data_IF_834479595332
#
_entry.id   IF_834479595332
#
_cell.length_a   1.000
_cell.length_b   1.000
_cell.length_c   1.000
_cell.angle_alpha   90.00
_cell.angle_beta   90.00
_cell.angle_gamma   90.00
#
_symmetry.space_group_name_H-M   'P 1'
#
loop_
_entity.id
_entity.type
_entity.pdbx_description
1 polymer ?
#
# COMPACT_ATOMS: atom_id res chain seq x y z
N UNK A 1 -92.16 37.89 98.18
CA UNK A 1 -92.40 38.24 96.74
C UNK A 1 -90.72 38.78 96.31
N UNK A 2 -90.27 39.83 96.44
CA UNK A 2 -89.29 40.33 95.94
C UNK A 2 -88.15 38.94 95.76
N UNK A 3 -87.78 37.98 96.38
CA UNK A 3 -86.63 37.64 96.26
C UNK A 3 -86.98 36.20 95.25
N UNK A 4 -88.31 35.65 94.98
CA UNK A 4 -88.53 35.05 94.05
C UNK A 4 -88.16 35.96 92.07
N UNK A 5 -88.51 36.99 92.31
CA UNK A 5 -88.35 37.99 91.20
C UNK A 5 -86.87 37.73 90.45
N UNK A 6 -86.14 37.96 91.64
CA UNK A 6 -84.71 37.91 91.39
C UNK A 6 -84.03 37.03 91.06
N UNK A 7 -84.71 35.47 91.49
CA UNK A 7 -84.37 33.90 90.95
C UNK A 7 -84.69 33.77 89.60
N UNK A 8 -85.94 34.99 88.99
CA UNK A 8 -86.10 34.30 87.58
C UNK A 8 -85.17 35.93 87.13
N UNK A 9 -84.80 36.71 87.16
CA UNK A 9 -84.48 37.35 86.50
C UNK A 9 -83.08 36.81 86.09
N UNK A 10 -82.08 36.25 86.99
CA UNK A 10 -80.92 35.68 87.12
C UNK A 10 -80.92 34.06 86.32
N UNK A 11 -81.71 33.55 85.98
CA UNK A 11 -82.14 32.44 85.29
C UNK A 11 -82.23 32.84 83.50
N UNK A 12 -82.85 33.87 83.51
CA UNK A 12 -83.29 34.45 81.80
C UNK A 12 -81.86 35.34 81.78
N UNK A 13 -80.92 36.15 82.99
CA UNK A 13 -79.49 36.60 81.94
C UNK A 13 -78.65 35.20 81.91
N UNK A 14 -78.40 33.99 82.48
CA UNK A 14 -77.57 32.71 82.65
C UNK A 14 -78.33 32.35 81.05
N UNK A 15 -79.36 32.22 80.94
CA UNK A 15 -79.79 31.26 79.23
C UNK A 15 -79.46 32.61 78.34
N UNK A 16 -79.75 33.94 78.65
CA UNK A 16 -79.57 34.82 77.37
C UNK A 16 -78.05 34.83 76.97
N UNK A 17 -76.95 34.51 77.86
CA UNK A 17 -75.61 34.24 77.75
C UNK A 17 -75.15 33.12 76.87
N UNK A 18 -75.71 32.10 77.73
CA UNK A 18 -75.12 30.80 76.83
C UNK A 18 -75.71 30.89 75.55
N UNK A 19 -77.29 31.05 75.02
CA UNK A 19 -77.74 31.11 73.62
C UNK A 19 -76.61 32.53 72.68
N UNK A 20 -76.68 33.14 73.30
CA UNK A 20 -75.80 34.12 72.45
C UNK A 20 -74.01 33.63 72.02
N UNK A 21 -73.26 32.73 73.20
CA UNK A 21 -72.01 31.98 73.43
C UNK A 21 -72.81 30.98 72.24
N UNK A 22 -73.34 30.48 72.08
CA UNK A 22 -73.65 29.34 71.25
C UNK A 22 -73.97 29.80 69.57
N UNK A 23 -74.39 31.12 69.70
CA UNK A 23 -74.52 31.84 67.78
C UNK A 23 -73.50 31.93 67.48
N UNK A 24 -72.38 32.63 68.68
CA UNK A 24 -71.21 33.18 68.19
C UNK A 24 -69.89 31.93 67.87
N UNK A 25 -70.58 30.82 68.25
CA UNK A 25 -69.27 29.60 68.07
C UNK A 25 -70.09 28.91 66.95
N UNK A 26 -71.27 29.18 66.12
CA UNK A 26 -71.98 28.45 65.55
C UNK A 26 -71.56 28.98 64.34
N UNK A 27 -72.10 30.63 64.36
CA UNK A 27 -71.22 31.81 63.23
C UNK A 27 -69.59 31.46 63.17
N UNK A 28 -68.98 31.08 63.92
CA UNK A 28 -67.55 31.00 63.83
C UNK A 28 -66.92 29.69 63.30
N UNK A 29 -67.96 28.94 63.80
CA UNK A 29 -67.42 27.11 62.70
C UNK A 29 -68.70 27.78 60.87
N UNK A 30 -69.34 27.74 61.00
CA UNK A 30 -70.02 28.33 59.10
C UNK A 30 -68.92 29.40 58.51
N UNK A 31 -68.53 30.01 59.21
CA UNK A 31 -67.59 31.49 58.53
C UNK A 31 -66.19 30.64 58.16
N UNK A 32 -65.65 29.33 59.04
CA UNK A 32 -64.46 28.68 59.09
C UNK A 32 -64.26 27.71 57.97
N UNK A 33 -65.89 27.05 58.26
CA UNK A 33 -65.59 25.69 56.84
C UNK A 33 -66.07 26.69 55.44
N UNK A 34 -66.28 28.21 55.58
CA UNK A 34 -67.35 28.32 54.36
C UNK A 34 -65.86 28.53 53.46
N UNK A 35 -64.55 29.27 54.30
CA UNK A 35 -63.22 30.18 53.85
C UNK A 35 -62.65 28.38 53.60
N UNK A 36 -62.50 27.59 54.22
CA UNK A 36 -61.84 26.21 54.06
C UNK A 36 -62.64 25.46 52.85
N UNK A 37 -63.63 25.92 52.58
CA UNK A 37 -63.89 25.57 50.85
C UNK A 37 -63.66 25.88 50.17
N UNK A 38 -63.85 27.97 50.27
CA UNK A 38 -63.25 28.44 49.05
C UNK A 38 -61.60 28.36 48.84
N UNK A 39 -60.72 28.05 50.22
CA UNK A 39 -59.29 27.77 49.78
C UNK A 39 -59.24 26.74 49.08
N UNK A 40 -60.02 25.55 49.07
CA UNK A 40 -59.60 24.50 48.09
C UNK A 40 -59.81 24.64 46.96
N UNK A 41 -60.74 24.93 46.19
CA UNK A 41 -61.06 25.68 44.70
C UNK A 41 -60.07 26.32 43.90
N UNK A 42 -59.33 27.69 44.88
CA UNK A 42 -57.97 28.53 44.45
C UNK A 42 -56.93 27.08 44.42
N UNK A 43 -57.06 26.03 45.42
CA UNK A 43 -55.59 24.98 45.65
C UNK A 43 -55.64 24.30 44.27
N UNK A 44 -57.11 23.62 43.73
CA UNK A 44 -57.07 22.91 43.01
C UNK A 44 -56.73 23.66 41.53
N UNK A 45 -57.47 24.76 40.93
CA UNK A 45 -57.18 25.48 40.37
C UNK A 45 -55.73 26.00 39.78
N UNK A 46 -55.09 26.73 41.01
CA UNK A 46 -53.41 26.53 41.10
C UNK A 46 -52.88 25.29 40.79
N UNK A 47 -53.30 24.00 41.25
CA UNK A 47 -52.59 22.61 41.17
C UNK A 47 -52.93 22.28 39.56
N UNK A 48 -53.81 22.81 39.12
CA UNK A 48 -54.22 22.33 37.47
C UNK A 48 -53.20 23.70 36.24
N UNK A 49 -53.67 24.72 37.18
CA UNK A 49 -52.37 25.77 36.13
C UNK A 49 -50.95 25.29 36.11
N UNK A 50 -51.03 24.71 37.28
CA UNK A 50 -49.75 24.30 37.30
C UNK A 50 -49.19 22.76 36.70
N UNK A 51 -50.25 21.85 36.59
CA UNK A 51 -50.06 20.94 35.95
C UNK A 51 -49.62 21.23 34.20
N UNK A 52 -51.00 21.75 33.97
CA UNK A 52 -50.91 22.38 32.83
C UNK A 52 -49.59 23.15 32.09
N UNK A 53 -49.11 24.27 32.27
CA UNK A 53 -47.59 24.79 32.59
C UNK A 53 -46.52 23.84 31.83
N UNK A 54 -46.73 22.70 32.78
CA UNK A 54 -45.59 21.90 32.83
C UNK A 54 -45.54 20.76 31.54
N UNK A 55 -46.93 20.31 31.61
CA UNK A 55 -46.99 20.01 30.22
C UNK A 55 -46.74 20.22 28.96
N UNK A 56 -47.23 21.79 28.93
CA UNK A 56 -47.09 22.50 27.31
C UNK A 56 -45.49 22.88 27.70
N UNK A 57 -44.39 22.84 29.02
CA UNK A 57 -42.86 22.94 29.17
C UNK A 57 -42.88 21.78 28.49
N UNK A 58 -43.13 21.00 28.42
CA UNK A 58 -42.60 19.12 28.30
C UNK A 58 -43.15 19.26 26.69
N UNK A 59 -44.19 19.49 26.41
CA UNK A 59 -44.21 18.99 24.78
C UNK A 59 -43.58 20.30 24.08
N UNK A 60 -42.90 21.40 24.37
CA UNK A 60 -41.93 22.59 23.77
C UNK A 60 -40.68 22.11 24.14
N UNK A 61 -40.30 21.36 25.00
CA UNK A 61 -39.24 20.72 25.16
C UNK A 61 -38.88 19.58 24.40
N UNK A 62 -40.09 18.71 24.30
CA UNK A 62 -40.44 17.23 23.16
C UNK A 62 -39.79 18.15 21.81
N UNK A 63 -40.85 19.02 21.27
CA UNK A 63 -40.89 19.74 20.14
C UNK A 63 -39.54 20.54 19.84
N UNK A 64 -38.71 21.13 21.07
CA UNK A 64 -37.44 21.40 20.33
C UNK A 64 -36.39 20.35 20.11
N UNK A 65 -36.80 19.54 20.88
CA UNK A 65 -35.49 18.06 20.28
C UNK A 65 -35.51 17.55 19.54
N UNK A 66 -37.30 17.62 18.66
CA UNK A 66 -37.48 16.86 17.17
C UNK A 66 -36.99 18.04 16.64
N UNK A 67 -37.00 19.28 16.92
CA UNK A 67 -36.82 20.03 15.73
C UNK A 67 -35.08 19.96 15.51
N UNK A 68 -34.26 19.88 17.19
CA UNK A 68 -32.67 19.47 17.19
C UNK A 68 -32.28 18.22 16.11
N UNK A 69 -33.43 17.31 15.92
CA UNK A 69 -33.20 16.28 15.59
C UNK A 69 -32.90 16.04 13.86
N UNK A 70 -34.26 17.03 13.56
CA UNK A 70 -34.45 17.69 11.90
C UNK A 70 -33.48 18.18 11.75
N UNK A 71 -33.20 19.30 12.59
CA UNK A 71 -31.53 20.11 11.91
C UNK A 71 -30.67 19.98 11.99
N UNK A 72 -30.37 18.11 12.70
CA UNK A 72 -28.74 17.65 12.45
C UNK A 72 -28.61 16.86 11.75
N UNK A 73 -29.80 16.34 11.14
CA UNK A 73 -30.10 15.49 10.13
C UNK A 73 -30.00 16.02 8.45
N UNK A 74 -30.41 17.19 8.27
CA UNK A 74 -30.09 18.57 7.27
C UNK A 74 -29.00 18.95 7.53
N UNK A 75 -27.96 19.27 8.60
CA UNK A 75 -26.83 20.01 8.42
C UNK A 75 -26.09 18.98 8.18
N UNK A 76 -26.35 17.68 8.60
CA UNK A 76 -25.26 16.31 8.06
C UNK A 76 -25.75 15.71 6.16
N UNK A 77 -26.70 15.90 5.70
CA UNK A 77 -27.24 15.76 4.75
C UNK A 77 -26.37 16.99 3.68
N UNK A 78 -26.55 17.85 4.51
CA UNK A 78 -25.71 19.38 3.63
C UNK A 78 -24.61 19.45 3.44
N UNK A 79 -23.75 18.27 4.33
CA UNK A 79 -22.26 18.07 4.92
C UNK A 79 -21.92 16.91 4.38
N UNK A 80 -22.84 16.17 3.87
CA UNK A 80 -21.94 14.63 3.30
C UNK A 80 -20.98 14.06 4.40
N UNK A 81 -21.53 14.68 5.48
CA UNK A 81 -20.33 14.20 6.86
C UNK A 81 -21.16 12.51 6.64
N UNK A 82 -19.74 11.72 6.64
CA UNK A 82 -19.65 10.03 6.98
C UNK A 82 -20.25 9.67 7.88
N UNK A 83 -19.68 10.34 9.06
CA UNK A 83 -19.77 9.55 10.41
C UNK A 83 -21.24 9.99 10.97
N UNK A 84 -21.02 11.46 10.80
CA UNK A 84 -22.39 12.04 11.42
C UNK A 84 -23.65 11.95 10.84
N UNK A 85 -23.74 11.11 9.68
CA UNK A 85 -24.84 11.17 8.83
C UNK A 85 -25.52 9.68 9.14
N UNK A 86 -25.10 8.39 10.11
CA UNK A 86 -26.04 7.45 10.01
C UNK A 86 -26.13 7.82 11.11
N UNK A 87 -25.23 8.38 12.30
CA UNK A 87 -26.05 8.48 14.07
C UNK A 87 -27.32 9.52 13.71
N UNK A 88 -27.27 10.57 12.57
CA UNK A 88 -28.52 11.15 12.71
C UNK A 88 -29.73 10.57 11.73
N UNK A 89 -29.43 9.75 10.82
CA UNK A 89 -30.59 8.61 10.65
C UNK A 89 -31.18 8.01 11.60
N UNK A 90 -30.32 7.43 12.51
CA UNK A 90 -30.56 6.28 13.50
C UNK A 90 -31.16 7.25 14.59
N UNK A 91 -30.84 8.72 14.65
CA UNK A 91 -31.87 9.41 16.10
C UNK A 91 -32.85 9.69 15.21
N UNK A 92 -33.27 9.96 13.96
CA UNK A 92 -34.04 10.56 13.48
C UNK A 92 -35.55 9.20 13.28
N UNK A 93 -35.14 7.71 12.86
CA UNK A 93 -35.81 6.94 12.93
C UNK A 93 -35.82 6.53 14.59
N UNK A 94 -35.50 6.45 15.30
CA UNK A 94 -35.43 6.57 16.57
C UNK A 94 -36.95 7.09 17.61
N UNK A 95 -36.73 8.48 17.13
CA UNK A 95 -37.49 9.62 17.48
C UNK A 95 -38.84 9.48 16.79
N UNK A 96 -39.60 8.60 15.73
CA UNK A 96 -40.39 8.67 14.84
C UNK A 96 -41.12 9.52 14.53
N UNK A 97 -40.15 10.59 13.99
CA UNK A 97 -40.93 12.10 13.36
C UNK A 97 -41.36 11.88 12.08
N UNK A 98 -42.73 12.67 11.34
CA UNK A 98 -42.85 12.97 10.32
C UNK A 98 -42.13 13.40 9.63
N UNK A 99 -41.39 12.68 8.43
CA UNK A 99 -40.71 12.95 7.29
C UNK A 99 -41.17 13.85 6.41
N UNK A 100 -41.67 15.24 6.16
CA UNK A 100 -42.59 15.75 5.17
C UNK A 100 -41.68 16.75 4.52
N UNK A 101 -40.59 16.32 4.43
CA UNK A 101 -39.24 17.17 3.83
C UNK A 101 -38.46 15.82 2.38
N UNK A 102 -38.72 14.98 3.38
CA UNK A 102 -38.20 13.42 2.58
C UNK A 102 -36.44 13.92 2.73
N UNK A 103 -36.00 13.96 3.83
CA UNK A 103 -34.96 14.00 4.16
C UNK A 103 -34.37 12.72 4.55
N UNK A 104 -35.41 11.52 4.94
CA UNK A 104 -34.90 10.20 5.49
C UNK A 104 -34.34 9.11 4.00
N UNK A 105 -35.63 9.14 3.00
CA UNK A 105 -35.03 9.24 1.45
C UNK A 105 -33.67 9.54 0.65
N UNK A 106 -33.58 10.35 1.11
CA UNK A 106 -32.27 11.35 0.85
C UNK A 106 -31.31 11.33 1.57
N UNK A 107 -30.82 11.23 2.55
CA UNK A 107 -30.02 10.70 3.87
C UNK A 107 -29.69 8.92 3.14
N UNK A 108 -30.78 8.26 3.33
CA UNK A 108 -30.42 6.97 2.94
C UNK A 108 -29.60 6.75 1.27
N UNK A 109 -29.79 7.40 0.22
CA UNK A 109 -28.91 7.96 -0.81
C UNK A 109 -27.68 8.18 -0.84
N UNK A 110 -27.70 8.95 -0.05
CA UNK A 110 -25.98 9.57 0.23
C UNK A 110 -25.23 8.47 0.88
N UNK A 111 -26.45 7.78 1.59
CA UNK A 111 -25.67 6.34 2.70
C UNK A 111 -25.05 4.94 1.91
N UNK A 112 -26.23 4.79 0.63
CA UNK A 112 -25.94 4.03 0.30
C UNK A 112 -24.28 4.28 -0.71
N UNK A 113 -24.81 5.58 -1.56
CA UNK A 113 -23.66 6.13 -2.15
C UNK A 113 -22.17 5.99 -1.83
N UNK A 114 -21.97 6.47 -0.48
CA UNK A 114 -20.72 6.20 0.58
C UNK A 114 -20.46 4.47 0.86
N UNK A 115 -21.45 3.51 0.98
CA UNK A 115 -21.34 2.46 0.59
C UNK A 115 -21.12 1.59 -0.45
N UNK A 116 -21.31 2.62 -1.68
CA UNK A 116 -20.66 1.60 -2.85
C UNK A 116 -19.27 2.38 -3.16
N UNK A 117 -19.20 3.70 -2.69
CA UNK A 117 -17.87 4.00 -3.11
C UNK A 117 -16.94 3.19 -2.08
N UNK A 118 -17.11 3.37 -1.16
CA UNK A 118 -15.90 2.49 -0.10
C UNK A 118 -15.98 1.02 -0.56
N UNK A 119 -17.49 0.69 -0.94
CA UNK A 119 -17.49 -0.84 -1.37
C UNK A 119 -16.28 -0.98 -2.84
N UNK A 120 -16.33 -0.04 -3.86
CA UNK A 120 -15.62 0.16 -4.86
C UNK A 120 -14.52 0.17 -4.59
N UNK A 121 -13.91 1.51 -3.71
CA UNK A 121 -12.15 1.38 -3.42
C UNK A 121 -11.89 -0.05 -2.62
N UNK A 122 -12.42 -0.85 -1.83
CA UNK A 122 -12.29 -2.33 -1.19
C UNK A 122 -12.28 -3.00 -2.17
N UNK A 123 -12.75 -3.26 -3.51
CA UNK A 123 -12.99 -4.40 -4.51
C UNK A 123 -11.45 -4.00 -4.77
N UNK A 124 -11.23 -2.71 -5.32
CA UNK A 124 -10.29 -2.21 -5.87
C UNK A 124 -9.01 -2.65 -5.62
N UNK A 125 -8.66 -2.63 -4.40
CA UNK A 125 -7.56 -2.78 -3.62
C UNK A 125 -7.86 -4.06 -2.96
N UNK A 126 -8.66 -4.98 -2.86
CA UNK A 126 -8.44 -6.78 -3.12
C UNK A 126 -8.16 -7.51 -4.25
N UNK A 127 -8.53 -6.89 -5.43
CA UNK A 127 -7.87 -7.12 -6.34
C UNK A 127 -7.98 -8.55 -7.35
N UNK A 128 -10.01 -8.89 -6.75
CA UNK A 128 -10.31 -10.09 -6.98
C UNK A 128 -11.43 -9.52 -8.02
N UNK A 129 -11.29 -10.14 -9.25
CA UNK A 129 -12.22 -10.28 -10.13
C UNK A 129 -13.83 -10.13 -9.99
N UNK A 130 -14.48 -11.11 -9.48
CA UNK A 130 -15.38 -11.20 -8.79
C UNK A 130 -16.08 -10.18 -7.92
N UNK A 131 -15.46 -9.53 -6.50
CA UNK A 131 -15.66 -8.51 -5.80
C UNK A 131 -15.49 -7.16 -6.89
N UNK A 132 -15.17 -6.87 -7.83
CA UNK A 132 -14.71 -5.95 -8.72
C UNK A 132 -15.93 -5.96 -9.36
N UNK A 133 -16.40 -7.07 -9.83
CA UNK A 133 -17.22 -6.96 -10.61
C UNK A 133 -19.09 -6.81 -10.17
N UNK A 134 -19.00 -7.53 -9.11
CA UNK A 134 -20.23 -6.83 -7.98
C UNK A 134 -20.21 -5.74 -7.54
N UNK A 135 -19.25 -5.11 -7.34
CA UNK A 135 -18.97 -3.45 -6.75
C UNK A 135 -19.13 -2.61 -7.70
N UNK A 136 -18.64 -2.41 -9.10
CA UNK A 136 -19.07 -2.32 -10.51
C UNK A 136 -20.48 -2.15 -10.68
N UNK A 137 -21.10 -3.44 -10.93
CA UNK A 137 -22.93 -3.97 -11.01
C UNK A 137 -23.52 -3.12 -9.69
N UNK A 138 -23.18 -3.24 -8.82
CA UNK A 138 -23.95 -2.17 -7.55
C UNK A 138 -23.84 -1.05 -8.06
N UNK A 139 -23.26 -0.11 -8.06
CA UNK A 139 -23.40 1.34 -8.87
C UNK A 139 -23.89 1.74 -9.95
N UNK A 140 -23.70 0.49 -10.73
CA UNK A 140 -24.61 0.81 -12.03
C UNK A 140 -26.45 0.61 -11.88
N UNK A 141 -26.50 -0.21 -10.56
CA UNK A 141 -28.00 -0.82 -10.78
C UNK A 141 -28.53 0.51 -9.65
N UNK A 142 -27.60 1.11 -8.72
CA UNK A 142 -28.23 2.30 -8.30
C UNK A 142 -28.36 3.59 -8.71
N UNK A 143 -27.83 3.94 -9.61
CA UNK A 143 -27.41 4.84 -10.46
C UNK A 143 -26.55 5.84 -9.91
N UNK A 144 -25.41 5.27 -9.49
CA UNK A 144 -24.34 6.11 -8.98
C UNK A 144 -23.03 6.42 -9.90
N UNK A 145 -23.34 6.04 -11.12
CA UNK A 145 -22.34 6.30 -12.02
C UNK A 145 -21.74 7.43 -12.08
N UNK A 146 -22.84 8.55 -12.36
CA UNK A 146 -22.34 10.39 -12.56
C UNK A 146 -21.45 10.62 -11.37
N UNK A 147 -21.68 10.32 -10.41
CA UNK A 147 -21.12 10.45 -8.95
C UNK A 147 -20.04 10.16 -8.68
N UNK A 148 -19.43 9.03 -9.15
CA UNK A 148 -18.54 8.36 -8.94
C UNK A 148 -17.89 7.58 -10.48
N UNK A 149 -17.61 8.64 -11.49
CA UNK A 149 -17.26 8.53 -12.99
C UNK A 149 -15.67 8.24 -12.99
N UNK A 150 -15.19 8.76 -12.00
CA UNK A 150 -13.69 9.06 -11.98
C UNK A 150 -13.39 7.23 -11.25
N UNK A 151 -13.91 6.68 -10.22
CA UNK A 151 -13.78 5.52 -9.51
C UNK A 151 -14.39 4.64 -10.54
N UNK A 152 -14.91 4.62 -11.32
CA UNK A 152 -15.39 3.33 -11.77
C UNK A 152 -14.58 3.86 -13.64
N UNK A 153 -13.83 4.95 -13.73
CA UNK A 153 -12.61 4.53 -15.06
C UNK A 153 -11.66 3.60 -14.19
N UNK A 154 -11.17 4.09 -13.08
CA UNK A 154 -10.29 3.04 -12.34
C UNK A 154 -10.96 2.27 -12.16
N UNK A 155 -11.36 1.63 -11.62
CA UNK A 155 -11.75 0.29 -11.43
C UNK A 155 -11.99 -0.86 -12.88
N UNK A 156 -12.92 0.25 -13.93
CA UNK A 156 -12.49 -0.70 -15.24
C UNK A 156 -10.98 -1.06 -15.61
N UNK A 157 -10.26 -0.29 -15.36
CA UNK A 157 -9.06 0.20 -15.63
C UNK A 157 -8.32 -1.45 -15.20
N UNK A 158 -8.53 -1.17 -13.80
CA UNK A 158 -8.36 -2.99 -13.21
C UNK A 158 -9.07 -3.97 -13.43
N UNK A 159 -9.79 -3.75 -13.49
CA UNK A 159 -10.55 -4.81 -14.03
C UNK A 159 -9.74 -5.50 -15.40
N UNK A 160 -9.79 -4.38 -16.56
CA UNK A 160 -8.73 -5.06 -17.68
C UNK A 160 -7.96 -5.39 -17.41
N UNK A 161 -6.81 -5.19 -16.30
CA UNK A 161 -5.63 -5.48 -15.73
C UNK A 161 -5.84 -6.93 -14.99
N UNK A 162 -6.56 -7.30 -14.64
CA UNK A 162 -6.95 -8.65 -13.89
C UNK A 162 -7.40 -9.35 -14.65
N UNK A 163 -8.48 -9.22 -15.74
CA UNK A 163 -8.91 -10.14 -16.96
C UNK A 163 -7.71 -10.66 -17.87
N UNK A 164 -6.38 -9.30 -18.00
CA UNK A 164 -5.45 -10.20 -18.88
C UNK A 164 -4.27 -10.89 -17.91
N UNK A 165 -4.49 -10.61 -16.77
CA UNK A 165 -4.06 -11.46 -15.79
C UNK A 165 -4.31 -13.10 -15.87
N UNK A 166 -5.93 -13.15 -15.77
CA UNK A 166 -6.44 -14.26 -15.70
C UNK A 166 -6.40 -15.32 -16.83
N UNK A 167 -6.27 -14.54 -18.31
CA UNK A 167 -5.81 -14.69 -19.34
C UNK A 167 -4.66 -15.58 -19.81
N UNK A 168 -4.32 -15.07 -19.49
CA UNK A 168 -2.48 -15.68 -19.15
C UNK A 168 -2.35 -16.70 -18.40
N UNK A 169 -2.75 -16.47 -17.09
CA UNK A 169 -3.00 -17.71 -16.24
C UNK A 169 -3.13 -18.73 -16.63
N UNK A 170 -4.72 -18.83 -17.29
CA UNK A 170 -4.83 -20.04 -18.28
C UNK A 170 -4.38 -20.13 -19.56
N UNK A 171 -3.57 -19.47 -20.07
CA UNK A 171 -2.93 -20.21 -21.22
C UNK A 171 -1.58 -20.83 -20.55
N UNK A 172 -1.30 -20.35 -19.73
CA UNK A 172 -0.10 -21.24 -18.79
C UNK A 172 -0.47 -22.41 -18.32
N UNK A 173 -1.73 -22.25 -17.69
CA UNK A 173 -2.65 -23.54 -17.24
C UNK A 173 -2.28 -24.36 -18.32
N UNK A 174 -2.85 -24.34 -19.37
CA UNK A 174 -3.29 -24.90 -20.71
C UNK A 174 -2.08 -25.23 -21.84
N UNK A 175 -0.96 -24.71 -21.59
CA UNK A 175 0.44 -25.30 -22.18
C UNK A 175 0.69 -26.31 -22.08
N UNK A 176 0.74 -26.74 -23.25
CA UNK A 176 1.20 -28.34 -23.80
C UNK A 176 2.51 -29.25 -22.94
N UNK A 177 2.32 -30.05 -22.64
CA UNK A 177 2.84 -30.33 -21.36
C UNK A 177 4.57 -30.88 -22.44
N UNK A 178 4.30 -31.35 -23.54
CA UNK A 178 5.49 -31.30 -24.79
C UNK A 178 6.06 -30.06 -25.33
N UNK A 179 5.82 -28.99 -25.15
CA UNK A 179 6.33 -27.43 -25.01
C UNK A 179 7.41 -27.26 -23.73
N UNK A 180 7.05 -27.68 -22.11
CA UNK A 180 7.94 -27.61 -21.26
C UNK A 180 8.51 -28.66 -21.74
N UNK A 181 8.49 -29.75 -21.99
CA UNK A 181 9.77 -30.97 -22.43
C UNK A 181 10.47 -30.31 -23.25
N UNK A 182 10.11 -29.35 -23.92
CA UNK A 182 11.30 -28.83 -25.11
C UNK A 182 12.00 -28.51 -24.56
N UNK A 183 11.66 -27.26 -23.70
CA UNK A 183 12.18 -26.41 -22.95
C UNK A 183 13.31 -27.14 -21.99
N UNK A 184 12.63 -28.25 -21.27
CA UNK A 184 13.76 -28.47 -20.32
C UNK A 184 14.87 -29.53 -21.55
N UNK A 185 14.08 -30.13 -22.60
CA UNK A 185 15.37 -30.73 -23.43
C UNK A 185 16.68 -30.14 -24.26
N UNK A 186 16.20 -29.24 -24.51
CA UNK A 186 17.91 -27.95 -24.82
C UNK A 186 19.31 -28.60 -23.85
N UNK A 187 19.91 -29.00 -24.30
CA UNK A 187 20.85 -29.45 -23.89
C UNK A 187 22.36 -27.93 -23.87
N UNK A 188 22.14 -27.31 -24.64
CA UNK A 188 22.48 -26.12 -24.89
C UNK A 188 21.35 -24.94 -25.40
N UNK A 189 20.91 -24.26 -24.10
CA UNK A 189 19.58 -23.24 -25.03
C UNK A 189 19.89 -21.91 -25.48
N UNK A 190 18.91 -22.02 -26.33
CA UNK A 190 18.69 -20.53 -27.31
C UNK A 190 19.03 -19.22 -26.00
N UNK A 191 20.07 -18.26 -26.27
CA UNK A 191 19.97 -17.39 -25.24
C UNK A 191 19.16 -16.71 -25.22
N UNK A 192 17.98 -16.14 -25.76
CA UNK A 192 16.54 -15.78 -25.64
C UNK A 192 15.65 -16.51 -25.15
N UNK A 193 15.70 -17.79 -25.07
CA UNK A 193 14.92 -18.78 -24.29
C UNK A 193 15.83 -18.90 -22.82
N UNK A 194 16.97 -19.16 -22.51
CA UNK A 194 17.39 -18.82 -21.28
C UNK A 194 17.36 -17.50 -20.17
N UNK A 195 17.36 -16.27 -21.34
CA UNK A 195 17.08 -15.01 -20.74
C UNK A 195 15.30 -14.67 -20.08
N UNK A 196 14.99 -15.54 -21.09
CA UNK A 196 13.55 -15.52 -19.89
C UNK A 196 13.41 -16.59 -19.33
N UNK A 197 13.44 -18.03 -18.81
CA UNK A 197 13.41 -18.96 -18.00
C UNK A 197 14.37 -18.16 -16.71
N UNK A 198 15.25 -17.25 -17.03
CA UNK A 198 16.68 -16.81 -15.89
C UNK A 198 15.11 -15.46 -15.15
N UNK A 199 14.59 -14.65 -16.19
CA UNK A 199 13.84 -13.90 -15.25
C UNK A 199 12.28 -14.30 -14.85
N UNK A 200 12.26 -15.41 -15.51
CA UNK A 200 10.61 -16.28 -14.94
C UNK A 200 10.74 -16.59 -13.76
N UNK A 201 12.03 -17.42 -13.10
CA UNK A 201 12.41 -17.93 -11.89
C UNK A 201 13.30 -16.94 -10.83
N UNK A 202 13.49 -15.79 -11.37
CA UNK A 202 13.96 -14.21 -10.71
C UNK A 202 12.38 -13.60 -10.04
N UNK A 203 11.33 -13.71 -10.94
CA UNK A 203 10.05 -13.51 -10.46
C UNK A 203 9.36 -14.61 -9.27
N UNK A 204 9.77 -15.51 -9.29
CA UNK A 204 9.43 -16.99 -8.30
C UNK A 204 9.86 -16.31 -7.39
N UNK A 205 11.12 -16.11 -7.19
CA UNK A 205 11.73 -15.74 -5.97
C UNK A 205 13.31 -16.30 -5.73
N UNK A 206 13.44 -17.44 -6.98
CA UNK A 206 14.99 -18.16 -7.29
C UNK A 206 16.28 -16.51 -6.96
N UNK A 207 17.43 -16.92 -6.68
CA UNK A 207 18.49 -16.04 -6.67
C UNK A 207 18.70 -15.98 -8.26
N UNK A 208 18.96 -14.94 -8.68
CA UNK A 208 20.00 -14.70 -10.49
C UNK A 208 21.14 -15.75 -10.40
N UNK A 209 21.99 -15.71 -9.54
CA UNK A 209 23.28 -16.46 -9.09
C UNK A 209 22.64 -17.83 -10.05
N UNK A 210 21.62 -18.13 -9.52
CA UNK A 210 21.06 -19.80 -9.52
C UNK A 210 21.01 -19.76 -10.83
N UNK A 211 20.40 -19.35 -11.47
CA UNK A 211 19.51 -19.56 -12.98
C UNK A 211 20.27 -18.57 -14.16
N UNK A 212 21.29 -17.27 -13.82
CA UNK A 212 21.97 -16.47 -14.97
C UNK A 212 23.01 -16.97 -15.68
N UNK A 213 22.88 -18.03 -16.62
CA UNK A 213 24.69 -17.81 -17.50
C UNK A 213 25.99 -16.49 -17.36
N UNK A 214 26.29 -16.68 -16.97
CA UNK A 214 27.44 -15.51 -16.79
C UNK A 214 27.02 -14.29 -17.98
N UNK A 215 26.85 -12.87 -18.43
CA UNK A 215 26.96 -12.34 -19.62
C UNK A 215 28.29 -13.11 -19.76
N UNK A 216 29.12 -13.12 -21.22
CA UNK A 216 30.39 -13.22 -21.88
C UNK A 216 31.12 -12.03 -21.65
N UNK A 217 31.61 -12.66 -20.35
CA UNK A 217 32.01 -11.80 -19.22
C UNK A 217 33.55 -11.74 -19.91
N UNK A 218 34.46 -10.77 -19.44
CA UNK A 218 35.45 -10.44 -19.69
C UNK A 218 36.55 -11.63 -19.63
N UNK A 219 36.33 -13.05 -18.26
CA UNK A 219 36.89 -13.84 -18.74
C UNK A 219 36.24 -14.86 -19.58
N UNK A 220 35.28 -14.94 -20.72
CA UNK A 220 35.15 -15.46 -21.99
C UNK A 220 36.03 -15.76 -22.65
N UNK A 221 35.72 -13.76 -22.87
CA UNK A 221 36.93 -13.46 -23.91
C UNK A 221 38.14 -13.68 -23.61
N UNK A 222 38.65 -13.43 -22.38
CA UNK A 222 40.11 -14.02 -22.19
C UNK A 222 40.06 -15.41 -22.23
N UNK A 223 38.95 -16.37 -22.02
CA UNK A 223 39.09 -18.04 -22.23
C UNK A 223 39.52 -18.45 -23.91
N UNK A 224 38.25 -17.49 -24.94
CA UNK A 224 38.80 -17.61 -26.44
C UNK A 224 39.85 -16.97 -26.20
N UNK A 225 40.47 -16.17 -25.68
CA UNK A 225 42.26 -16.01 -26.20
C UNK A 225 43.04 -16.99 -25.78
N UNK A 226 42.72 -17.33 -24.73
CA UNK A 226 43.65 -18.26 -24.31
C UNK A 226 43.50 -19.60 -25.01
N UNK A 227 42.24 -19.83 -25.71
CA UNK A 227 42.26 -21.25 -26.23
C UNK A 227 42.95 -20.72 -27.82
N UNK A 228 42.87 -19.74 -28.75
CA UNK A 228 43.65 -18.94 -29.54
C UNK A 228 44.95 -19.23 -29.83
N UNK A 229 45.25 -18.77 -28.32
CA UNK A 229 46.75 -19.21 -27.70
C UNK A 229 47.63 -20.44 -27.55
N UNK A 230 46.92 -20.99 -26.86
CA UNK A 230 47.30 -22.42 -26.64
C UNK A 230 47.36 -23.00 -28.09
N UNK A 231 46.29 -23.01 -29.07
CA UNK A 231 46.60 -23.88 -30.33
C UNK A 231 47.45 -22.60 -31.35
N UNK A 232 47.86 -21.98 -31.11
CA UNK A 232 49.45 -21.37 -31.86
C UNK A 232 50.33 -21.61 -31.11
N UNK A 233 50.71 -21.72 -29.62
CA UNK A 233 51.59 -22.32 -28.79
C UNK A 233 52.00 -24.06 -29.55
N UNK A 234 51.16 -24.69 -29.27
CA UNK A 234 51.10 -26.31 -30.07
C UNK A 234 51.54 -26.23 -31.19
N UNK A 235 50.72 -25.74 -31.99
CA UNK A 235 51.66 -25.62 -33.51
C UNK A 235 52.75 -25.23 -33.63
N UNK A 236 53.26 -24.01 -32.77
CA UNK A 236 54.79 -23.72 -32.81
C UNK A 236 56.16 -24.57 -32.23
N UNK A 237 55.37 -25.70 -31.23
CA UNK A 237 55.90 -26.65 -30.31
C UNK A 237 56.10 -27.90 -31.83
N UNK A 238 54.99 -27.92 -32.32
CA UNK A 238 54.97 -28.71 -33.70
C UNK A 238 56.03 -28.58 -34.65
N UNK A 239 56.08 -27.47 -35.06
CA UNK A 239 57.35 -27.13 -36.12
C UNK A 239 58.84 -27.09 -35.28
N UNK A 240 59.08 -26.85 -34.34
CA UNK A 240 60.16 -26.75 -33.79
C UNK A 240 60.78 -28.48 -33.56
N UNK A 241 59.76 -29.29 -33.43
CA UNK A 241 60.24 -30.83 -33.30
C UNK A 241 60.31 -31.05 -34.67
N UNK A 242 59.48 -30.93 -35.53
CA UNK A 242 59.80 -31.27 -37.15
C UNK A 242 60.88 -31.02 -37.13
N UNK A 243 61.77 -29.72 -37.13
CA UNK A 243 63.00 -28.95 -37.39
C UNK A 243 64.05 -29.69 -36.79
N UNK A 244 63.88 -29.93 -35.82
CA UNK A 244 64.65 -30.79 -34.50
C UNK A 244 64.92 -32.22 -35.80
N UNK A 245 64.47 -32.94 -36.27
CA UNK A 245 64.22 -34.17 -37.06
C UNK A 245 65.21 -34.00 -38.22
N UNK A 246 65.18 -32.66 -38.72
CA UNK A 246 65.64 -32.21 -40.28
C UNK A 246 67.07 -32.05 -39.56
N UNK A 247 67.76 -31.02 -38.74
CA UNK A 247 67.95 -30.82 -38.13
C UNK A 247 69.07 -31.91 -38.31
N UNK A 248 68.77 -33.39 -36.99
CA UNK A 248 69.44 -34.46 -37.25
C UNK A 248 69.92 -35.24 -38.20
N UNK A 249 68.63 -35.57 -39.53
CA UNK A 249 69.20 -35.83 -40.73
C UNK A 249 69.95 -35.31 -41.24
N UNK A 250 70.32 -33.63 -41.19
CA UNK A 250 70.77 -33.04 -41.95
C UNK A 250 72.63 -33.27 -41.09
N UNK A 251 72.52 -33.23 -40.34
CA UNK A 251 73.95 -33.32 -39.50
C UNK A 251 74.32 -35.17 -39.78
N UNK A 252 73.59 -35.99 -39.79
CA UNK A 252 73.67 -36.95 -39.32
C UNK A 252 74.38 -37.18 -41.60
N UNK A 253 73.97 -36.34 -42.76
CA UNK A 253 74.18 -36.60 -43.75
C UNK A 253 76.18 -35.32 -43.70
N UNK A 254 75.85 -34.46 -43.10
CA UNK A 254 77.09 -34.27 -42.65
C UNK A 254 78.53 -34.56 -42.60
N UNK A 255 78.02 -35.46 -41.28
CA UNK A 255 79.20 -36.33 -40.94
C UNK A 255 79.41 -37.16 -41.66
N UNK A 256 78.23 -37.97 -42.84
CA UNK A 256 79.13 -38.79 -43.57
C UNK A 256 79.91 -38.17 -44.68
N UNK A 257 79.40 -37.02 -45.01
CA UNK A 257 80.27 -36.36 -46.23
C UNK A 257 81.74 -36.12 -45.56
N UNK A 258 82.07 -35.66 -44.61
CA UNK A 258 82.86 -35.40 -43.66
C UNK A 258 83.78 -36.66 -44.02
N UNK A 259 83.50 -37.58 -43.66
CA UNK A 259 84.01 -39.44 -43.27
C UNK A 259 84.70 -39.47 -45.08
N UNK A 260 83.74 -39.29 -46.25
CA UNK A 260 83.74 -39.26 -47.53
C UNK A 260 85.00 -38.20 -47.81
N UNK A 261 85.19 -37.55 -47.10
CA UNK A 261 86.34 -36.37 -47.66
C UNK A 261 86.05 -35.16 -48.59
N UNK A 262 84.57 -35.40 -48.55
CA UNK A 262 83.83 -34.42 -49.66
C UNK A 262 83.56 -32.62 -49.73
N UNK A 263 84.52 -32.06 -49.34
CA UNK A 263 84.54 -30.70 -48.60
C UNK A 263 83.22 -29.96 -49.35
N UNK A 264 83.31 -29.62 -50.66
CA UNK A 264 82.69 -28.47 -51.34
C UNK A 264 80.84 -29.23 -50.94
N UNK A 265 80.64 -30.30 -50.62
CA UNK A 265 79.25 -30.63 -49.60
C UNK A 265 78.79 -30.65 -48.73
N UNK A 266 80.37 -30.62 -47.79
CA UNK A 266 80.61 -30.15 -46.46
C UNK A 266 79.73 -28.55 -46.18
N UNK A 267 80.56 -28.19 -47.21
CA UNK A 267 80.11 -26.71 -46.99
C UNK A 267 79.00 -26.17 -47.12
N UNK A 268 78.09 -26.62 -48.25
CA UNK A 268 76.69 -26.48 -48.59
C UNK A 268 75.88 -27.24 -47.37
N UNK A 269 76.49 -28.18 -46.94
CA UNK A 269 75.56 -28.83 -45.71
C UNK A 269 75.32 -28.02 -44.85
N UNK A 270 76.78 -27.55 -43.99
CA UNK A 270 76.96 -26.53 -43.44
C UNK A 270 76.03 -25.48 -43.02
N UNK A 271 75.78 -24.83 -44.74
CA UNK A 271 74.77 -23.37 -45.06
C UNK A 271 73.71 -23.49 -44.41
N UNK A 272 73.19 -25.16 -44.57
CA UNK A 272 71.96 -25.61 -44.49
C UNK A 272 71.30 -26.10 -43.49
N UNK A 273 72.06 -26.51 -42.11
CA UNK A 273 72.43 -26.73 -40.81
C UNK A 273 71.93 -25.17 -40.27
N UNK A 274 73.01 -24.91 -40.44
CA UNK A 274 72.92 -22.61 -40.24
C UNK A 274 71.66 -22.34 -40.34
N UNK A 275 71.36 -22.70 -41.73
CA UNK A 275 69.55 -21.54 -41.90
C UNK A 275 68.51 -22.66 -41.39
N UNK A 276 68.55 -23.76 -40.78
CA UNK A 276 67.33 -24.74 -40.18
C UNK A 276 67.73 -24.00 -38.48
N UNK A 277 68.81 -24.37 -38.34
CA UNK A 277 68.99 -24.04 -36.74
C UNK A 277 68.57 -22.47 -36.45
N UNK A 278 68.75 -21.45 -37.39
CA UNK A 278 68.10 -20.18 -37.38
C UNK A 278 66.59 -19.97 -37.46
N UNK A 279 65.86 -20.65 -38.52
CA UNK A 279 64.42 -20.99 -38.03
C UNK A 279 64.13 -21.94 -37.29
N UNK A 280 64.69 -22.70 -36.43
CA UNK A 280 64.11 -23.18 -35.06
C UNK A 280 64.47 -22.41 -33.79
N UNK A 281 65.24 -21.55 -33.96
CA UNK A 281 65.11 -20.86 -32.43
C UNK A 281 64.53 -19.14 -33.09
N UNK A 282 63.80 -18.99 -34.09
CA UNK A 282 63.12 -18.12 -34.51
C UNK A 282 61.66 -18.93 -33.95
N UNK A 283 61.04 -20.22 -34.02
CA UNK A 283 59.81 -20.91 -33.45
C UNK A 283 60.12 -21.40 -31.92
N UNK A 284 61.20 -21.20 -31.71
CA UNK A 284 61.34 -21.12 -30.10
C UNK A 284 61.35 -19.64 -29.60
N UNK A 285 61.81 -19.03 -30.00
CA UNK A 285 61.53 -17.56 -29.09
C UNK A 285 59.80 -16.69 -29.84
N UNK A 286 59.26 -17.50 -31.01
CA UNK A 286 57.29 -17.00 -30.68
C UNK A 286 57.22 -18.12 -30.00
N UNK A 287 57.50 -19.32 -29.64
CA UNK A 287 56.73 -20.39 -28.46
C UNK A 287 57.16 -19.68 -27.38
N UNK A 288 57.69 -19.40 -26.74
CA UNK A 288 58.12 -19.12 -25.70
C UNK A 288 57.73 -17.76 -25.23
N UNK A 289 57.36 -16.42 -26.22
CA UNK A 289 56.21 -15.36 -26.31
C UNK A 289 54.71 -15.88 -26.25
N UNK A 290 54.38 -16.99 -26.92
CA UNK A 290 53.08 -17.09 -26.44
C UNK A 290 52.93 -17.90 -25.02
N UNK A 291 54.05 -18.46 -24.72
CA UNK A 291 53.91 -19.40 -23.18
C UNK A 291 53.60 -18.22 -22.31
N UNK A 292 54.56 -16.97 -21.87
CA UNK A 292 54.76 -16.05 -21.17
C UNK A 292 52.84 -15.49 -21.70
N UNK A 293 52.64 -14.73 -22.84
CA UNK A 293 51.13 -14.61 -22.92
C UNK A 293 49.86 -15.39 -22.67
N UNK A 294 49.95 -16.59 -22.40
CA UNK A 294 49.15 -17.60 -21.83
C UNK A 294 49.24 -17.49 -20.30
N UNK A 295 50.27 -18.07 -19.75
CA UNK A 295 50.48 -17.50 -18.35
C UNK A 295 50.21 -16.03 -17.65
N UNK A 296 50.22 -15.09 -18.63
CA UNK A 296 49.93 -13.88 -17.97
C UNK A 296 47.95 -13.81 -18.12
N UNK A 297 47.48 -14.54 -19.29
CA UNK A 297 45.94 -14.40 -19.41
C UNK A 297 45.30 -15.25 -18.25
N UNK A 298 46.02 -16.71 -18.08
CA UNK A 298 45.49 -17.48 -17.08
C UNK A 298 45.96 -16.91 -15.35
N UNK A 299 47.05 -16.07 -15.37
CA UNK A 299 47.22 -15.34 -14.25
C UNK A 299 45.96 -14.27 -13.95
N UNK A 300 45.97 -13.39 -14.64
CA UNK A 300 44.12 -12.47 -14.66
C UNK A 300 43.15 -13.23 -14.53
N UNK A 301 42.87 -13.68 -14.59
CA UNK A 301 41.99 -15.18 -14.27
C UNK A 301 41.78 -15.38 -12.82
N UNK A 302 43.02 -15.87 -12.24
CA UNK A 302 42.95 -16.12 -11.06
C UNK A 302 42.98 -15.38 -10.26
N UNK A 303 43.76 -13.83 -10.42
CA UNK A 303 43.19 -12.84 -9.72
C UNK A 303 42.01 -12.02 -9.54
N UNK A 304 41.43 -12.29 -10.54
CA UNK A 304 40.20 -12.08 -10.58
C UNK A 304 38.97 -12.25 -9.82
N UNK A 305 39.59 -13.68 -9.04
CA UNK A 305 38.86 -14.53 -8.07
C UNK A 305 37.79 -15.66 -8.89
N UNK A 306 37.65 -15.68 -10.02
CA UNK A 306 36.38 -16.80 -11.08
C UNK A 306 37.10 -18.04 -11.12
N UNK A 307 37.65 -18.65 -10.35
CA UNK A 307 38.10 -19.94 -11.03
C UNK A 307 37.09 -20.75 -9.96
N UNK A 308 35.88 -20.49 -9.73
CA UNK A 308 34.91 -21.60 -9.55
C UNK A 308 34.18 -21.29 -11.25
N UNK A 309 34.77 -22.17 -12.10
CA UNK A 309 34.25 -22.63 -13.61
C UNK A 309 33.08 -23.58 -12.86
N UNK A 310 31.77 -22.44 -12.39
CA UNK A 310 30.29 -23.31 -12.53
C UNK A 310 30.22 -23.32 -14.43
N UNK A 311 30.66 -24.29 -14.41
CA UNK A 311 30.32 -24.50 -15.89
C UNK A 311 28.86 -24.07 -16.57
N UNK A 312 28.55 -23.39 -17.71
CA UNK A 312 27.19 -22.72 -18.23
C UNK A 312 26.24 -23.76 -18.16
N UNK A 313 26.93 -25.18 -18.71
CA UNK A 313 25.79 -26.34 -18.48
C UNK A 313 25.24 -26.06 -17.03
N UNK A 314 26.49 -26.63 -15.93
CA UNK A 314 25.51 -26.52 -14.91
C UNK A 314 24.46 -25.55 -13.84
N UNK A 315 24.58 -24.40 -14.51
CA UNK A 315 23.22 -23.33 -14.41
C UNK A 315 22.08 -23.64 -14.85
N UNK A 316 22.64 -24.08 -16.57
CA UNK A 316 21.20 -24.56 -16.90
C UNK A 316 20.72 -25.61 -16.75
N UNK A 317 21.46 -26.68 -15.99
CA UNK A 317 20.91 -28.23 -15.89
C UNK A 317 20.37 -27.61 -14.40
N UNK A 318 20.59 -26.50 -13.68
CA UNK A 318 19.78 -25.89 -12.30
C UNK A 318 18.57 -25.61 -13.06
N UNK A 319 18.64 -24.84 -14.35
CA UNK A 319 16.90 -24.11 -15.08
C UNK A 319 16.64 -25.58 -15.05
N UNK A 320 16.67 -26.12 -15.90
CA UNK A 320 16.11 -27.95 -16.27
C UNK A 320 15.67 -28.73 -15.04
N UNK A 321 16.07 -28.51 -13.93
CA UNK A 321 15.65 -29.65 -12.92
C UNK A 321 14.69 -28.71 -12.16
N UNK A 322 14.76 -27.31 -12.02
CA UNK A 322 13.33 -26.72 -11.60
C UNK A 322 12.41 -26.45 -12.83
N UNK A 323 12.76 -26.34 -14.08
CA UNK A 323 11.38 -26.63 -15.27
C UNK A 323 11.39 -28.03 -14.90
N UNK A 324 11.63 -28.85 -14.80
CA UNK A 324 11.52 -30.80 -14.51
C UNK A 324 10.67 -30.75 -13.64
N UNK A 325 10.44 -30.32 -12.45
CA UNK A 325 9.45 -30.11 -10.90
C UNK A 325 8.20 -30.47 -10.92
N UNK A 326 7.50 -31.43 -10.84
CA UNK A 326 6.35 -31.41 -10.80
C UNK A 326 5.56 -31.16 -9.61
N UNK A 327 3.65 -31.64 -9.63
CA UNK A 327 3.10 -30.99 -8.31
C UNK A 327 3.36 -29.89 -7.62
N UNK A 328 3.47 -29.68 -6.22
CA UNK A 328 3.20 -28.25 -6.15
C UNK A 328 4.95 -27.20 -6.21
N UNK A 329 5.73 -27.46 -7.09
CA UNK A 329 6.95 -26.99 -7.29
C UNK A 329 6.75 -26.77 -8.82
N UNK A 330 5.75 -27.34 -9.33
CA UNK A 330 6.46 -27.48 -10.98
C UNK A 330 5.68 -25.99 -11.60
N UNK A 331 6.65 -25.61 -12.18
CA UNK A 331 6.89 -24.54 -12.69
C UNK A 331 5.28 -23.47 -13.40
N UNK A 332 4.64 -24.13 -13.53
CA UNK A 332 2.63 -23.89 -14.19
C UNK A 332 2.43 -23.23 -12.64
N UNK A 333 2.40 -24.24 -12.16
CA UNK A 333 1.55 -23.83 -10.76
C UNK A 333 2.47 -22.93 -9.96
N UNK A 334 3.57 -22.66 -9.71
CA UNK A 334 4.56 -21.69 -9.28
C UNK A 334 3.95 -20.11 -9.81
N UNK A 335 3.71 -20.38 -11.56
CA UNK A 335 3.31 -18.90 -11.95
C UNK A 335 2.15 -18.83 -11.59
N UNK A 336 1.59 -19.98 -11.64
CA UNK A 336 -0.08 -19.51 -11.18
C UNK A 336 -0.65 -19.24 -9.87
N UNK A 337 0.17 -19.32 -9.16
CA UNK A 337 0.07 -19.09 -7.66
C UNK A 337 0.81 -17.82 -6.91
N UNK A 338 2.13 -17.10 -8.10
CA UNK A 338 2.74 -16.29 -8.30
C UNK A 338 1.53 -15.02 -7.91
N UNK A 339 1.83 -14.03 -6.96
CA UNK A 339 1.00 -12.65 -6.94
C UNK A 339 1.56 -11.40 -6.88
N UNK A 340 1.34 -10.75 -7.86
CA UNK A 340 2.12 -9.33 -8.66
C UNK A 340 2.74 -8.72 -7.02
N UNK A 341 1.76 -8.51 -5.84
CA UNK A 341 2.27 -7.81 -4.62
C UNK A 341 3.34 -8.20 -3.89
N UNK A 342 3.58 -9.73 -4.02
CA UNK A 342 4.80 -10.33 -3.13
C UNK A 342 6.11 -10.45 -4.42
N UNK A 343 6.30 -9.91 -5.30
CA UNK A 343 7.20 -9.99 -6.08
C UNK A 343 8.43 -9.26 -5.51
N UNK A 344 9.48 -9.17 -5.19
CA UNK A 344 10.57 -8.12 -5.13
C UNK A 344 10.50 -6.93 -5.96
N UNK A 345 10.15 -5.63 -5.99
CA UNK A 345 10.57 -4.50 -6.72
C UNK A 345 11.92 -4.96 -7.26
N UNK A 346 12.96 -5.02 -6.62
CA UNK A 346 14.38 -4.97 -6.95
C UNK A 346 14.52 -6.35 -8.18
N UNK A 347 13.98 -7.25 -7.90
CA UNK A 347 13.56 -8.93 -8.95
C UNK A 347 12.72 -8.20 -10.09
N UNK A 348 11.74 -7.92 -9.72
CA UNK A 348 10.80 -7.10 -11.16
C UNK A 348 11.80 -6.52 -11.85
N UNK A 349 12.61 -5.39 -11.19
CA UNK A 349 13.01 -4.13 -12.59
C UNK A 349 13.98 -4.82 -13.18
N UNK A 350 14.95 -5.96 -12.25
CA UNK A 350 16.29 -6.56 -12.92
C UNK A 350 15.62 -7.34 -14.12
N UNK A 351 14.53 -8.47 -13.96
CA UNK A 351 14.00 -9.25 -14.87
C UNK A 351 13.35 -8.20 -15.83
N UNK A 352 12.85 -7.45 -15.90
CA UNK A 352 12.31 -5.91 -16.81
C UNK A 352 13.74 -5.51 -17.41
N UNK A 353 14.40 -5.71 -17.10
CA UNK A 353 15.76 -5.49 -17.61
C UNK A 353 16.03 -6.17 -18.23
N UNK A 354 16.21 -7.71 -17.97
CA UNK A 354 17.04 -8.67 -18.50
C UNK A 354 15.57 -8.77 -20.17
N UNK A 355 14.59 -8.77 -19.72
CA UNK A 355 13.66 -9.06 -21.09
C UNK A 355 13.31 -7.91 -22.25
N UNK A 356 13.79 -6.79 -21.72
CA UNK A 356 13.86 -5.33 -22.49
C UNK A 356 14.86 -5.46 -23.72
N UNK A 357 15.66 -6.67 -23.64
CA UNK A 357 16.94 -6.78 -25.11
C UNK A 357 15.71 -8.09 -26.05
N UNK A 358 14.81 -8.51 -25.88
CA UNK A 358 13.76 -9.51 -26.70
C UNK A 358 12.17 -8.52 -26.90
N UNK A 359 12.31 -9.03 -28.44
CA UNK A 359 10.78 -8.66 -28.50
C UNK A 359 10.30 -10.28 -28.25
N UNK A 360 8.78 -9.60 -28.29
CA UNK A 360 7.87 -11.30 -28.76
C UNK A 360 8.41 -12.28 -29.52
N UNK A 361 8.30 -11.49 -30.47
CA UNK A 361 8.21 -12.45 -31.75
C UNK A 361 9.67 -13.21 -32.11
N UNK A 362 10.61 -12.84 -31.58
CA UNK A 362 11.82 -12.76 -31.51
C UNK A 362 11.99 -14.31 -30.66
N UNK A 363 11.40 -14.33 -29.20
CA UNK A 363 10.64 -15.26 -28.53
C UNK A 363 10.14 -16.51 -29.31
N UNK A 364 9.20 -15.87 -29.54
CA UNK A 364 8.21 -16.72 -30.67
C UNK A 364 8.53 -17.65 -31.65
N UNK A 365 9.51 -16.99 -32.13
CA UNK A 365 10.34 -17.92 -33.47
C UNK A 365 11.27 -18.76 -32.86
N UNK A 366 11.90 -18.44 -31.53
CA UNK A 366 12.58 -19.63 -31.48
C UNK A 366 11.76 -21.06 -30.41
N UNK A 367 11.23 -20.12 -29.26
CA UNK A 367 10.16 -21.57 -28.83
C UNK A 367 8.92 -20.53 -28.49
N UNK A 368 7.84 -21.33 -28.87
CA UNK A 368 6.42 -20.75 -28.45
C UNK A 368 6.35 -21.18 -27.06
N UNK A 369 7.21 -22.20 -26.22
CA UNK A 369 6.99 -22.06 -24.54
C UNK A 369 7.93 -20.75 -24.00
N UNK A 370 8.95 -20.45 -24.21
CA UNK A 370 9.20 -19.24 -23.96
C UNK A 370 8.44 -18.26 -24.29
N UNK A 371 8.15 -18.17 -25.70
CA UNK A 371 6.46 -16.73 -25.51
C UNK A 371 5.61 -16.79 -24.33
N UNK A 372 5.18 -17.91 -24.00
CA UNK A 372 4.25 -17.92 -23.12
C UNK A 372 4.75 -17.20 -21.53
N UNK A 373 5.95 -17.88 -21.68
CA UNK A 373 6.40 -17.39 -20.31
C UNK A 373 6.84 -15.62 -20.26
N UNK A 374 7.61 -15.60 -21.58
CA UNK A 374 7.70 -13.85 -21.53
C UNK A 374 6.75 -13.29 -21.11
N UNK A 375 5.43 -13.30 -21.62
CA UNK A 375 4.23 -12.96 -22.00
C UNK A 375 3.71 -12.65 -20.19
N UNK A 376 4.00 -13.82 -19.58
CA UNK A 376 3.81 -13.88 -18.74
C UNK A 376 4.73 -13.07 -17.45
N UNK A 377 5.75 -13.26 -17.82
CA UNK A 377 7.24 -12.75 -16.57
C UNK A 377 6.45 -10.87 -17.13
N UNK A 378 6.41 -10.48 -18.51
CA UNK A 378 6.48 -8.92 -18.96
C UNK A 378 5.05 -8.20 -17.47
N UNK A 379 4.07 -9.53 -17.95
CA UNK A 379 2.64 -8.56 -17.33
C UNK A 379 3.02 -8.61 -16.00
N UNK A 380 3.56 -9.48 -15.13
CA UNK A 380 4.39 -9.69 -13.48
C UNK A 380 5.08 -8.70 -13.51
N UNK A 381 5.59 -8.05 -14.45
CA UNK A 381 6.90 -6.83 -13.73
C UNK A 381 5.80 -5.62 -14.00
N UNK A 382 4.69 -5.34 -15.10
CA UNK A 382 4.20 -4.38 -15.17
C UNK A 382 2.49 -4.01 -14.40
N UNK A 383 2.38 -5.23 -13.22
CA UNK A 383 1.19 -5.17 -12.66
C UNK A 383 2.03 -4.87 -11.09
N UNK A 384 3.12 -5.66 -10.89
CA UNK A 384 4.25 -5.47 -9.80
C UNK A 384 4.26 -3.69 -9.90
N UNK A 385 4.93 -3.16 -10.97
CA UNK A 385 5.02 -1.44 -10.64
C UNK A 385 3.70 -1.04 -10.77
N UNK A 386 2.63 -1.33 -10.66
CA UNK A 386 1.48 -0.67 -10.78
C UNK A 386 1.14 -0.57 -9.18
N UNK A 387 1.51 -1.84 -8.99
CA UNK A 387 0.96 -2.30 -7.35
C UNK A 387 2.03 -0.77 -6.74
N UNK A 388 3.10 -0.86 -6.81
CA UNK A 388 4.24 -0.24 -6.20
C UNK A 388 3.92 1.36 -6.18
N UNK A 389 3.53 1.40 -7.60
CA UNK A 389 2.80 3.22 -7.44
C UNK A 389 1.81 3.37 -6.67
N UNK A 390 0.89 2.39 -6.72
CA UNK A 390 -0.16 2.70 -5.73
C UNK A 390 -0.17 2.67 -4.01
N UNK A 391 1.05 1.81 -3.89
CA UNK A 391 1.58 1.93 -1.93
C UNK A 391 1.88 3.48 -2.12
N UNK A 392 3.16 3.70 -2.98
CA UNK A 392 3.69 5.38 -2.93
C UNK A 392 2.83 6.09 -2.89
N UNK A 393 1.43 6.20 -3.66
CA UNK A 393 0.57 7.57 -3.31
C UNK A 393 0.25 7.16 -2.14
N UNK A 394 -0.33 5.87 -1.60
CA UNK A 394 -1.23 5.74 -0.87
C UNK A 394 -0.04 6.51 0.29
N UNK A 395 1.23 5.94 0.32
CA UNK A 395 1.50 6.81 1.52
C UNK A 395 2.00 8.31 1.36
N UNK A 396 1.99 9.00 -0.04
CA UNK A 396 2.32 10.17 0.09
C UNK A 396 0.57 10.72 0.58
N UNK A 397 -0.51 10.16 0.42
CA UNK A 397 -1.33 10.88 1.20
C UNK A 397 -1.45 10.49 2.38
N UNK A 398 -1.34 9.63 2.97
CA UNK A 398 -1.11 9.70 4.72
C UNK A 398 -0.15 10.33 5.18
N UNK A 399 1.11 11.07 4.98
CA UNK A 399 1.51 11.73 4.91
C UNK A 399 1.46 12.83 4.55
N UNK A 400 0.42 13.65 3.54
CA UNK A 400 -0.43 15.06 3.43
C UNK A 400 -1.55 14.95 4.70
N UNK A 401 -2.67 13.77 5.33
CA UNK A 401 -3.08 13.86 5.97
C UNK A 401 -3.03 14.11 7.37
N UNK A 402 -1.87 13.58 7.74
CA UNK A 402 -0.72 13.57 8.99
C UNK A 402 -0.10 15.55 9.12
N UNK A 403 0.25 15.82 7.92
CA UNK A 403 1.15 17.12 7.87
C UNK A 403 -0.67 18.03 8.17
N UNK A 404 -1.56 17.48 7.83
CA UNK A 404 -2.52 18.51 7.74
C UNK A 404 -3.29 18.92 9.24
N UNK A 405 -3.56 17.12 9.23
CA UNK A 405 -3.58 17.35 11.44
C UNK A 405 -2.63 17.93 11.92
N UNK A 406 -1.18 18.04 11.84
CA UNK A 406 -0.72 18.79 12.42
C UNK A 406 -0.37 20.11 12.73
N UNK A 407 -1.11 20.89 11.45
CA UNK A 407 -1.16 21.82 11.04
C UNK A 407 -2.59 22.56 12.06
N UNK A 408 -3.71 21.45 11.33
CA UNK A 408 -5.07 21.61 12.27
C UNK A 408 -4.80 22.30 13.62
N UNK A 409 -4.02 20.92 14.83
CA UNK A 409 -4.03 21.36 15.89
C UNK A 409 -2.88 22.27 16.12
N UNK A 410 -2.10 22.56 15.20
CA UNK A 410 -1.34 23.79 15.42
C UNK A 410 -1.85 25.23 15.76
N UNK A 411 -3.08 25.09 14.91
CA UNK A 411 -3.61 26.46 14.71
C UNK A 411 -5.05 26.61 15.75
N UNK A 412 -5.46 25.22 16.41
CA UNK A 412 -5.98 25.06 17.59
C UNK A 412 -5.68 25.19 18.73
N UNK A 413 -4.03 25.09 18.94
CA UNK A 413 -3.09 25.65 20.11
C UNK A 413 -3.22 26.91 19.91
N UNK A 414 -3.23 27.69 18.82
CA UNK A 414 -2.64 29.10 18.57
C UNK A 414 -4.22 29.78 18.74
N UNK A 415 -5.08 29.06 18.22
CA UNK A 415 -6.56 29.90 18.98
C UNK A 415 -6.72 29.91 20.19
N UNK A 416 -6.67 28.41 21.12
CA UNK A 416 -6.60 28.28 22.86
C UNK A 416 -5.42 29.52 22.96
N UNK A 417 -4.07 30.06 22.45
CA UNK A 417 -3.04 30.88 23.25
C UNK A 417 -3.96 32.12 23.26
N UNK A 418 -4.44 32.60 22.11
CA UNK A 418 -5.03 33.94 21.49
C UNK A 418 -5.99 34.17 22.81
N UNK A 419 -7.29 33.03 22.84
CA UNK A 419 -8.07 32.88 23.79
C UNK A 419 -7.81 33.10 25.50
N UNK A 420 -6.77 32.52 25.61
CA UNK A 420 -6.30 32.78 27.07
C UNK A 420 -5.31 34.38 26.88
N UNK A 421 -4.74 34.75 26.27
CA UNK A 421 -4.23 36.30 26.53
C UNK A 421 -5.35 37.40 26.28
N UNK A 422 -6.38 37.03 25.66
CA UNK A 422 -7.46 38.32 25.76
C UNK A 422 -8.09 37.75 27.00
N UNK A 423 -8.47 37.05 27.89
CA UNK A 423 -9.28 36.50 28.88
C UNK A 423 -7.81 36.85 30.01
N UNK A 424 -6.83 37.06 29.74
CA UNK A 424 -6.15 37.32 31.07
C UNK A 424 -6.00 39.05 30.58
N UNK A 425 -6.26 39.69 29.58
CA UNK A 425 -6.46 41.41 29.54
C UNK A 425 -7.86 41.92 29.94
N UNK A 426 -8.98 41.29 29.73
CA UNK A 426 -9.99 41.39 30.47
C UNK A 426 -9.74 41.25 31.85
N UNK A 427 -9.30 40.07 32.64
CA UNK A 427 -8.89 40.33 34.19
C UNK A 427 -8.23 41.57 34.27
N UNK A 428 -7.55 41.75 33.91
CA UNK A 428 -6.34 43.35 33.99
C UNK A 428 -7.59 44.36 33.53
N UNK A 429 -8.05 44.74 32.89
CA UNK A 429 -9.01 45.80 32.66
C UNK A 429 -10.18 45.94 33.66
N UNK A 430 -10.57 44.70 34.14
CA UNK A 430 -11.22 44.45 35.08
C UNK A 430 -10.87 44.99 36.42
N UNK A 431 -9.26 45.08 36.57
CA UNK A 431 -8.84 45.49 37.72
C UNK A 431 -8.59 46.75 37.89
N UNK A 432 -8.21 47.03 37.11
CA UNK A 432 -7.46 48.59 36.42
C UNK A 432 -8.96 49.31 36.74
N UNK A 433 -10.23 48.99 36.26
CA UNK A 433 -11.27 49.83 36.34
C UNK A 433 -11.96 50.02 37.57
N UNK A 434 -11.61 48.84 38.77
CA UNK A 434 -12.01 48.82 39.80
C UNK A 434 -10.72 49.82 40.73
N UNK A 435 -9.87 49.69 40.60
CA UNK A 435 -8.61 50.59 41.13
C UNK A 435 -9.10 52.35 40.55
N UNK A 436 -9.51 52.94 39.49
CA UNK A 436 -10.21 53.76 39.29
C UNK A 436 -11.26 54.30 39.90
N UNK A 437 -12.36 53.25 39.82
CA UNK A 437 -13.23 53.33 40.74
C UNK A 437 -13.06 53.62 42.25
N UNK A 438 -12.00 53.19 42.90
CA UNK A 438 -11.81 53.42 43.87
C UNK A 438 -10.83 54.64 44.24
N UNK A 439 -10.29 55.06 43.57
CA UNK A 439 -9.47 56.80 43.20
C UNK A 439 -11.10 57.88 43.11
N UNK A 440 -11.94 57.64 42.22
CA UNK A 440 -12.80 58.61 42.09
C UNK A 440 -13.69 58.73 43.28
N UNK A 441 -13.73 57.61 43.90
CA UNK A 441 -14.71 57.92 45.22
C UNK A 441 -13.99 58.75 46.12
N UNK A 442 -12.53 59.23 46.58
CA UNK A 442 -12.04 60.15 47.58
C UNK A 442 -11.98 61.85 47.51
N UNK A 443 -12.66 61.88 46.14
CA UNK A 443 -12.53 63.48 46.18
C UNK A 443 -14.30 64.13 46.52
N UNK A 444 -14.70 64.18 47.52
CA UNK A 444 -15.96 64.98 47.77
C UNK A 444 -16.22 65.39 49.38
N UNK A 445 -15.28 65.82 50.18
CA UNK A 445 -15.77 66.37 50.75
C UNK A 445 -14.85 67.37 51.91
N UNK A 446 -14.63 68.75 50.81
CA UNK A 446 -14.16 69.79 52.02
C UNK A 446 -15.21 70.18 52.47
N UNK A 447 -14.70 70.40 53.98
CA UNK A 447 -16.25 71.09 55.05
C UNK A 447 -16.17 72.97 54.34
N UNK A 448 -17.72 73.24 54.29
CA UNK A 448 -17.52 74.53 54.26
C UNK A 448 -17.53 75.18 55.64
N UNK A 449 -16.79 76.09 55.54
CA UNK A 449 -16.15 77.40 56.62
C UNK A 449 -17.42 78.30 56.47
#
# INVERSE_FOLDING_TARGET
MKARVRLIRARMKAGYVMIRARMKALGYVMIRARMKARGSGYVMIRARMKARVRLIRAMKAQEHGDNKIRYNLKCSIKKQDRVRLPVAVVDFKKAKLADDDQDLPKADRIMNLFKATDGLKRAMQMRKLPELEKAINYVKHNGFEPQLHDEMREAHLVMLQLRRLERIRAEILELKQSTVAEIRSYSKPPPVVHTVMTATFLLLGHKEKETRMADPTRSEVMFAQIRILDWKFQRSCSQIIMLNNCIEDTQSRFDRAVADCRRTFCYSIRLRLATLEGIRNMFYEYASRLSDRLESLQHQLTEAGRYELVSEDEVWKHVQALVGKTGKEGLKRCCLQAEPSKINPTAAQRAGTLLAEHDLEEVRDVSAGAATFFIWSTTMIEENELYIRSIALEEEEKKKKAEEKKRLEAEEKERKKIEAAEEEERKKAVEEAKLEALADSGDGAAPPE
#
